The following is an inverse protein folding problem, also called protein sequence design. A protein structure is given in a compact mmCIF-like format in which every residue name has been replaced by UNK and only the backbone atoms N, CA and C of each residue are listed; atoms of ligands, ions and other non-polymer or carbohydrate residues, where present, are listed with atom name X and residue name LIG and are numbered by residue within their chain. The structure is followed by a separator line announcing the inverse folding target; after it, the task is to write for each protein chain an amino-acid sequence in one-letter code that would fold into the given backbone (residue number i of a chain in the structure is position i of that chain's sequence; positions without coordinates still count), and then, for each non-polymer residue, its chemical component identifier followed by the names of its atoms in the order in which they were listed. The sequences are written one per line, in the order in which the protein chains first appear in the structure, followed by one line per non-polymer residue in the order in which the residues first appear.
data_IF_893446482896
#
_entry.id   IF_893446482896
#
_cell.length_a   1.000
_cell.length_b   1.000
_cell.length_c   1.000
_cell.angle_alpha   90.00
_cell.angle_beta   90.00
_cell.angle_gamma   90.00
#
_symmetry.space_group_name_H-M   'P 1'
#
loop_
_entity.id
_entity.type
_entity.pdbx_description
1 polymer ?
#
# COMPACT_ATOMS: atom_id res chain seq x y z
N UNK A 1 63.59 -59.82 54.45
CA UNK A 1 62.32 -59.50 55.13
C UNK A 1 61.39 -59.52 54.50
N UNK A 2 60.03 -60.15 55.44
CA UNK A 2 59.95 -60.95 56.54
C UNK A 2 58.51 -61.36 56.74
N UNK A 3 58.72 -62.88 57.56
CA UNK A 3 57.43 -63.13 58.04
C UNK A 3 56.29 -63.36 57.11
N UNK A 4 55.80 -64.38 57.11
CA UNK A 4 54.37 -65.20 57.74
C UNK A 4 53.13 -64.46 57.89
N UNK A 5 52.31 -66.00 57.60
CA UNK A 5 50.99 -66.09 58.87
C UNK A 5 49.67 -65.50 58.42
N UNK A 6 48.75 -65.91 57.33
CA UNK A 6 47.60 -67.18 57.98
C UNK A 6 46.30 -66.47 58.97
N UNK A 7 45.62 -66.70 58.03
CA UNK A 7 44.20 -67.13 58.72
C UNK A 7 42.80 -66.33 59.40
N UNK A 8 41.83 -66.43 58.27
CA UNK A 8 40.29 -66.15 59.46
C UNK A 8 40.29 -65.02 59.82
N UNK A 9 38.97 -64.58 59.72
CA UNK A 9 37.79 -65.60 59.74
C UNK A 9 36.44 -64.60 60.60
N UNK A 10 35.25 -64.62 60.33
CA UNK A 10 34.02 -64.04 61.09
C UNK A 10 34.08 -62.59 61.20
N UNK A 11 32.95 -62.10 61.19
CA UNK A 11 31.47 -62.56 61.32
C UNK A 11 30.90 -61.16 61.44
N UNK A 12 29.46 -61.64 61.10
CA UNK A 12 27.78 -60.89 62.11
C UNK A 12 28.11 -59.50 62.35
N UNK A 13 26.98 -58.69 61.41
CA UNK A 13 26.06 -57.60 62.42
C UNK A 13 25.10 -57.33 61.55
N UNK A 14 23.76 -58.33 61.17
CA UNK A 14 22.63 -57.69 61.00
C UNK A 14 22.32 -56.54 61.66
N UNK A 15 21.17 -55.85 61.97
CA UNK A 15 20.45 -55.06 60.77
C UNK A 15 20.32 -53.47 60.75
N UNK A 16 19.26 -53.24 59.98
CA UNK A 16 18.40 -51.94 60.32
C UNK A 16 17.51 -51.82 58.62
N UNK A 17 16.09 -51.79 59.15
CA UNK A 17 14.94 -51.37 58.54
C UNK A 17 14.55 -50.02 57.78
N UNK A 18 14.02 -49.95 55.90
CA UNK A 18 13.78 -48.72 55.88
C UNK A 18 12.89 -49.06 54.77
N UNK A 19 11.79 -49.40 55.18
CA UNK A 19 10.33 -48.96 54.04
C UNK A 19 10.39 -47.61 53.60
N UNK A 20 10.54 -47.76 52.10
CA UNK A 20 10.75 -46.20 51.76
C UNK A 20 9.34 -46.64 49.99
N UNK A 21 7.96 -46.09 50.31
CA UNK A 21 7.31 -46.25 49.08
C UNK A 21 7.35 -45.13 48.17
N UNK A 22 7.57 -45.43 46.57
CA UNK A 22 7.63 -44.63 46.06
C UNK A 22 6.35 -44.10 45.81
N UNK A 23 5.53 -42.74 46.10
CA UNK A 23 4.59 -42.60 45.68
C UNK A 23 5.35 -41.79 44.38
N UNK A 24 4.64 -41.91 43.54
CA UNK A 24 4.76 -41.64 41.98
C UNK A 24 3.95 -40.52 42.02
N UNK A 25 4.51 -39.00 42.38
CA UNK A 25 3.84 -37.48 42.10
C UNK A 25 4.16 -37.50 40.51
N UNK A 26 2.79 -37.71 39.81
CA UNK A 26 2.53 -37.55 38.45
C UNK A 26 2.38 -35.89 38.59
N UNK A 27 3.95 -35.18 38.45
CA UNK A 27 3.82 -34.25 38.26
C UNK A 27 3.33 -33.44 36.29
N UNK A 28 2.13 -33.62 36.64
CA UNK A 28 1.54 -32.21 35.25
C UNK A 28 2.87 -31.11 34.69
N UNK A 29 3.41 -31.53 34.02
CA UNK A 29 4.29 -30.64 33.18
C UNK A 29 3.22 -29.69 32.43
N UNK A 30 2.82 -28.27 33.37
CA UNK A 30 2.75 -27.66 32.58
C UNK A 30 3.74 -27.16 31.33
N UNK A 31 2.72 -27.37 30.18
CA UNK A 31 3.57 -27.13 29.31
C UNK A 31 4.28 -25.94 28.71
N UNK A 32 5.79 -25.61 28.93
CA UNK A 32 6.71 -24.71 28.24
C UNK A 32 6.18 -23.97 27.17
N UNK A 33 5.24 -25.29 26.14
CA UNK A 33 4.69 -24.78 24.89
C UNK A 33 3.52 -23.66 24.74
N UNK A 34 2.59 -24.20 26.04
CA UNK A 34 1.38 -22.96 25.99
C UNK A 34 1.61 -21.93 26.20
N UNK A 35 2.08 -21.85 27.45
CA UNK A 35 2.97 -20.33 27.78
C UNK A 35 3.56 -19.65 26.10
N UNK A 36 4.71 -20.50 25.79
CA UNK A 36 4.82 -19.57 24.56
C UNK A 36 3.73 -19.24 23.37
N UNK A 37 2.38 -20.38 23.09
CA UNK A 37 1.54 -19.81 22.11
C UNK A 37 0.74 -18.87 22.69
N UNK A 38 0.43 -18.94 23.68
CA UNK A 38 -0.22 -17.50 24.74
C UNK A 38 -0.05 -16.43 24.67
N UNK A 39 1.51 -16.33 24.80
CA UNK A 39 2.25 -14.47 24.67
C UNK A 39 2.17 -14.69 22.91
N UNK A 40 2.49 -15.13 21.95
CA UNK A 40 2.32 -15.34 20.58
C UNK A 40 1.21 -14.51 20.33
N UNK A 41 0.21 -15.07 20.53
CA UNK A 41 -1.18 -15.07 20.25
C UNK A 41 -1.26 -13.80 20.62
N UNK A 42 -1.22 -13.01 22.24
CA UNK A 42 -0.80 -11.84 22.76
C UNK A 42 -0.54 -11.05 21.47
N UNK A 43 1.04 -11.13 21.78
CA UNK A 43 1.93 -10.17 20.72
C UNK A 43 1.05 -10.03 18.97
N UNK A 44 0.70 -11.15 18.43
CA UNK A 44 -0.34 -10.96 17.45
C UNK A 44 -1.38 -10.35 17.21
N UNK A 45 -2.70 -10.10 18.66
CA UNK A 45 -3.55 -9.44 18.70
C UNK A 45 -3.80 -7.77 18.93
N UNK A 46 -2.06 -7.88 19.51
CA UNK A 46 -1.88 -6.35 19.44
C UNK A 46 -1.36 -5.87 18.04
N UNK A 47 -0.72 -6.67 17.32
CA UNK A 47 -0.13 -6.07 16.34
C UNK A 47 -1.40 -6.06 15.31
N UNK A 48 -2.40 -6.77 14.68
CA UNK A 48 -3.27 -7.16 14.09
C UNK A 48 -4.18 -5.85 14.59
N UNK A 49 -4.30 -5.45 15.82
CA UNK A 49 -5.34 -3.82 15.73
C UNK A 49 -4.60 -3.05 15.76
N UNK A 50 -3.51 -3.00 16.58
CA UNK A 50 -2.63 -1.73 15.63
C UNK A 50 -2.37 -1.48 13.71
N UNK A 51 -1.95 -2.55 13.72
CA UNK A 51 -1.76 -1.66 12.21
C UNK A 51 -3.15 -2.04 11.33
N UNK A 52 -4.37 -2.28 11.78
CA UNK A 52 -5.53 -2.41 10.80
C UNK A 52 -6.50 -1.51 11.01
N UNK A 53 -6.67 -1.15 12.24
CA UNK A 53 -7.52 -0.05 13.45
C UNK A 53 -6.95 0.96 13.85
N UNK A 54 -5.58 0.85 14.35
CA UNK A 54 -5.07 1.78 14.78
C UNK A 54 -5.43 2.02 16.23
N UNK A 55 -5.64 0.74 16.99
CA UNK A 55 -6.36 0.61 18.23
C UNK A 55 -5.92 -0.29 19.37
N UNK A 56 -5.43 -0.46 20.34
CA UNK A 56 -5.54 -1.73 21.26
C UNK A 56 -6.32 -2.87 20.73
N UNK A 57 -5.80 -4.07 21.35
CA UNK A 57 -7.13 -5.43 21.07
C UNK A 57 -7.56 -5.24 22.58
N UNK A 58 -9.22 -5.05 22.03
CA UNK A 58 -10.07 -5.42 23.21
C UNK A 58 -9.57 -6.84 23.94
N UNK A 59 -10.42 -7.22 25.30
CA UNK A 59 -10.44 -8.29 25.48
C UNK A 59 -10.23 -9.25 25.12
N UNK A 60 -11.54 -9.61 23.92
CA UNK A 60 -11.85 -10.90 23.08
C UNK A 60 -10.42 -11.17 22.22
N UNK A 61 -10.21 -10.34 21.27
CA UNK A 61 -9.21 -10.33 20.84
C UNK A 61 -8.23 -10.57 21.49
N UNK A 62 -7.85 -9.96 22.92
CA UNK A 62 -6.37 -10.44 23.42
C UNK A 62 -6.85 -12.07 23.71
N UNK A 63 -7.57 -12.62 24.39
CA UNK A 63 -7.98 -14.04 24.17
C UNK A 63 -8.22 -14.90 23.05
N UNK A 64 -8.21 -15.13 22.37
CA UNK A 64 -8.07 -15.47 21.00
C UNK A 64 -7.17 -16.34 19.83
N UNK A 65 -6.88 -17.39 20.67
CA UNK A 65 -6.10 -17.89 20.27
C UNK A 65 -5.56 -18.13 18.61
N UNK A 66 -6.08 -17.88 17.52
CA UNK A 66 -6.02 -17.21 16.60
C UNK A 66 -6.23 -15.76 16.04
N UNK A 67 -5.68 -14.55 16.71
CA UNK A 67 -5.95 -13.37 16.54
C UNK A 67 -6.33 -12.75 14.59
N UNK A 68 -5.30 -13.61 14.31
CA UNK A 68 -5.73 -13.67 12.27
C UNK A 68 -7.08 -13.52 11.93
N UNK A 69 -7.74 -14.40 12.81
CA UNK A 69 -9.55 -14.80 11.96
C UNK A 69 -10.18 -13.63 12.38
N UNK A 70 -9.58 -12.84 13.15
CA UNK A 70 -10.44 -11.19 13.11
C UNK A 70 -10.42 -10.37 11.82
N UNK A 71 -9.05 -10.39 11.41
CA UNK A 71 -8.77 -9.90 10.56
C UNK A 71 -9.75 -9.06 9.06
N UNK A 72 -11.01 -10.15 9.00
CA UNK A 72 -11.43 -9.91 7.56
C UNK A 72 -12.51 -8.60 8.64
N UNK A 73 -12.92 -9.33 9.81
CA UNK A 73 -13.90 -8.34 10.15
C UNK A 73 -13.34 -6.82 10.84
N UNK A 74 -12.60 -6.93 10.95
CA UNK A 74 -11.28 -5.40 11.02
C UNK A 74 -11.58 -4.66 10.12
N UNK A 75 -11.40 -4.96 9.09
CA UNK A 75 -11.36 -4.50 7.66
C UNK A 75 -12.70 -4.09 6.85
N UNK A 76 -13.45 -4.84 7.66
CA UNK A 76 -15.08 -3.65 7.36
C UNK A 76 -14.92 -2.76 8.22
N UNK A 77 -14.31 -2.58 9.52
CA UNK A 77 -15.25 -1.37 10.19
C UNK A 77 -14.54 -0.20 9.60
N UNK A 78 -15.33 0.68 10.35
CA UNK A 78 -15.56 2.27 9.67
C UNK A 78 -13.35 3.03 10.21
N UNK A 79 -13.12 2.39 11.25
CA UNK A 79 -12.14 2.27 11.60
C UNK A 79 -10.87 2.19 10.49
N UNK A 80 -10.96 1.15 10.10
CA UNK A 80 -9.88 0.64 8.79
C UNK A 80 -9.80 1.49 7.93
N UNK A 81 -11.29 1.81 7.54
CA UNK A 81 -11.84 2.50 6.12
C UNK A 81 -10.83 4.03 6.16
N UNK A 82 -11.29 4.17 7.18
CA UNK A 82 -10.53 6.27 7.76
C UNK A 82 -9.42 5.74 7.80
N UNK A 83 -8.48 5.19 8.97
CA UNK A 83 -6.82 4.64 8.97
C UNK A 83 -6.34 4.62 7.32
N UNK A 84 -6.96 3.32 6.89
CA UNK A 84 -6.16 3.06 5.24
C UNK A 84 -6.67 4.76 4.65
N UNK A 85 -7.83 4.84 4.45
CA UNK A 85 -7.49 6.33 3.55
C UNK A 85 -6.81 7.66 4.09
N UNK A 86 -7.03 7.84 4.99
CA UNK A 86 -5.70 8.21 5.15
C UNK A 86 -3.76 8.18 4.92
N UNK A 87 -3.83 6.80 5.13
CA UNK A 87 -2.79 6.55 4.83
C UNK A 87 -2.44 6.78 3.51
N UNK A 88 -3.53 6.26 2.17
CA UNK A 88 -3.12 6.49 0.90
C UNK A 88 -3.38 7.58 0.61
N UNK A 89 -3.36 8.84 1.10
CA UNK A 89 -4.24 10.23 0.90
C UNK A 89 -2.53 10.81 1.12
N UNK A 90 -1.93 10.61 2.39
CA UNK A 90 -0.75 10.55 3.07
C UNK A 90 0.41 10.47 1.63
N UNK A 91 0.43 9.23 1.14
CA UNK A 91 1.24 8.83 0.43
C UNK A 91 1.11 9.24 -1.19
N UNK A 92 0.12 9.44 -1.38
CA UNK A 92 -0.15 10.20 -3.04
C UNK A 92 -0.12 11.70 -3.00
N UNK A 93 -0.58 12.35 -1.87
CA UNK A 93 -0.48 13.86 -1.60
C UNK A 93 0.62 14.31 -0.39
N UNK A 94 1.73 14.29 -0.97
CA UNK A 94 2.74 14.37 0.33
C UNK A 94 2.54 15.97 0.74
N UNK A 95 1.73 16.74 0.51
CA UNK A 95 1.88 18.25 0.72
C UNK A 95 0.11 17.88 1.19
N UNK A 96 0.36 18.72 2.70
CA UNK A 96 -1.47 18.43 3.05
C UNK A 96 -2.33 19.45 1.98
N UNK A 97 -3.59 19.00 1.26
CA UNK A 97 -3.93 20.19 0.51
C UNK A 97 -4.80 21.70 1.17
N UNK A 98 -4.86 22.66 0.52
CA UNK A 98 -5.24 23.28 1.20
C UNK A 98 -6.58 23.69 2.11
N UNK A 99 -7.35 22.70 1.33
CA UNK A 99 -8.39 22.71 1.65
C UNK A 99 -8.90 21.46 1.88
N UNK A 100 -10.14 20.75 2.32
CA UNK A 100 -10.89 19.48 2.37
C UNK A 100 -11.13 19.09 1.03
N UNK A 101 -11.46 19.95 -0.08
CA UNK A 101 -11.79 19.40 -1.55
C UNK A 101 -10.34 18.69 -2.16
N UNK A 102 -9.08 19.25 -1.74
CA UNK A 102 -7.89 19.16 -2.29
C UNK A 102 -6.68 17.43 -2.07
N UNK A 103 -7.74 16.89 -0.95
CA UNK A 103 -7.75 15.65 -0.25
C UNK A 103 -8.69 14.83 -0.99
N UNK A 104 -8.62 14.60 -2.44
CA UNK A 104 -9.96 13.75 -3.35
C UNK A 104 -9.44 12.42 -3.40
N UNK A 105 -7.87 11.94 -2.90
CA UNK A 105 -7.41 10.48 -2.86
C UNK A 105 -7.77 10.04 -1.53
N UNK A 106 -8.05 10.34 -0.18
CA UNK A 106 -9.14 10.40 0.67
C UNK A 106 -10.06 10.15 0.22
N UNK A 107 -11.02 10.98 0.20
CA UNK A 107 -12.37 10.95 0.36
C UNK A 107 -12.96 9.89 -1.19
N UNK A 108 -12.36 9.58 -1.71
CA UNK A 108 -12.42 8.52 -2.89
C UNK A 108 -12.40 7.14 -2.59
N UNK A 109 -11.22 6.74 -1.86
CA UNK A 109 -10.52 5.92 -1.07
C UNK A 109 -11.12 5.51 -0.34
N UNK A 110 -11.76 6.10 0.87
CA UNK A 110 -12.52 5.95 1.85
C UNK A 110 -14.06 5.49 1.54
N UNK A 111 -14.42 6.03 0.43
CA UNK A 111 -15.79 5.92 -0.32
C UNK A 111 -15.69 4.61 -0.70
N UNK A 112 -14.60 3.99 -2.19
CA UNK A 112 -14.39 2.95 -2.31
C UNK A 112 -14.75 1.46 -0.87
N UNK A 113 -13.38 1.38 0.12
CA UNK A 113 -13.26 0.93 1.01
C UNK A 113 -14.93 0.87 1.68
N UNK A 114 -15.26 1.77 1.99
CA UNK A 114 -17.10 1.84 2.82
C UNK A 114 -18.00 1.09 1.69
N UNK A 115 -17.61 0.84 0.29
CA UNK A 115 -18.87 0.50 -0.66
C UNK A 115 -18.22 -0.82 -1.18
N UNK A 116 -17.40 -1.04 -0.56
CA UNK A 116 -16.47 -2.58 -0.83
C UNK A 116 -16.18 -2.70 -2.34
N UNK A 117 -16.07 -1.46 -3.20
CA UNK A 117 -15.84 -1.29 -4.45
C UNK A 117 -14.04 -1.80 -5.03
N UNK A 118 -14.36 -2.27 -6.09
CA UNK A 118 -13.10 -2.95 -6.37
C UNK A 118 -11.60 -1.75 -6.59
N UNK A 119 -10.37 -2.25 -5.85
CA UNK A 119 -9.75 -0.89 -5.63
C UNK A 119 -9.15 -0.08 -6.93
N UNK A 120 -8.86 -0.63 -8.01
CA UNK A 120 -8.75 0.06 -9.39
C UNK A 120 -9.64 1.22 -9.17
N UNK A 121 -10.84 1.20 -9.04
CA UNK A 121 -11.85 2.17 -9.02
C UNK A 121 -11.35 3.55 -8.81
N UNK A 122 -10.28 3.61 -7.70
CA UNK A 122 -9.82 4.97 -7.04
C UNK A 122 -9.02 5.64 -8.16
N UNK A 123 -8.51 5.19 -9.65
CA UNK A 123 -7.71 5.67 -10.62
C UNK A 123 -9.09 5.57 -11.74
N UNK A 124 -9.67 4.51 -12.37
CA UNK A 124 -10.83 5.21 -13.21
C UNK A 124 -11.94 4.65 -13.27
N UNK A 125 -12.57 4.75 -11.64
CA UNK A 125 -13.90 4.92 -11.41
C UNK A 125 -14.98 6.00 -11.80
N UNK A 126 -16.06 5.61 -12.40
CA UNK A 126 -16.71 6.70 -13.20
C UNK A 126 -16.82 7.96 -12.02
N UNK A 127 -16.88 8.70 -11.45
CA UNK A 127 -16.60 9.57 -10.10
C UNK A 127 -16.21 10.67 -10.42
N UNK A 128 -17.07 11.71 -9.75
CA UNK A 128 -16.50 13.52 -9.46
C UNK A 128 -16.54 13.89 -7.89
N UNK A 129 -16.13 14.36 -7.64
CA UNK A 129 -16.28 14.83 -6.04
C UNK A 129 -16.06 16.42 -6.01
N UNK A 130 -17.22 16.72 -5.35
CA UNK A 130 -17.44 18.18 -5.46
C UNK A 130 -17.67 18.32 -3.79
N UNK A 131 -17.81 19.55 -3.30
CA UNK A 131 -18.15 20.27 -2.75
C UNK A 131 -19.42 21.11 -2.01
N UNK A 132 -20.60 20.89 -1.83
CA UNK A 132 -21.46 21.96 -1.87
C UNK A 132 -21.22 23.19 -0.92
N UNK A 133 -21.17 24.16 -1.11
CA UNK A 133 -21.16 25.34 -0.58
C UNK A 133 -21.37 25.55 1.03
N UNK A 134 -20.32 25.37 1.70
CA UNK A 134 -20.33 24.89 3.08
C UNK A 134 -20.50 23.59 3.49
N UNK A 135 -20.43 22.68 2.88
CA UNK A 135 -20.79 21.43 3.20
C UNK A 135 -19.57 20.60 3.20
N UNK A 136 -19.33 19.00 3.58
CA UNK A 136 -18.17 18.38 3.32
C UNK A 136 -17.78 17.82 1.44
N UNK A 137 -17.17 17.39 1.13
CA UNK A 137 -16.99 16.87 -0.01
C UNK A 137 -17.49 15.31 -0.20
N UNK A 138 -18.39 15.31 -0.85
CA UNK A 138 -19.08 13.96 -1.81
C UNK A 138 -18.53 13.46 -2.78
N UNK A 139 -18.26 12.19 -2.76
CA UNK A 139 -18.70 11.54 -3.88
C UNK A 139 -19.64 11.41 -4.80
N UNK A 140 -19.81 11.41 -5.95
CA UNK A 140 -20.85 11.04 -7.10
C UNK A 140 -20.34 10.53 -8.19
N UNK A 141 -21.25 9.89 -9.12
CA UNK A 141 -21.08 9.09 -10.23
C UNK A 141 -21.37 10.18 -11.61
N UNK A 142 -20.21 10.17 -12.24
CA UNK A 142 -20.09 10.44 -13.26
C UNK A 142 -19.60 10.54 -14.94
N UNK A 143 -20.26 9.69 -15.62
CA UNK A 143 -20.06 8.97 -16.89
C UNK A 143 -18.29 9.48 -17.35
N UNK A 144 -18.19 10.42 -17.54
CA UNK A 144 -17.02 11.35 -17.52
C UNK A 144 -15.65 11.13 -16.70
N UNK A 145 -15.97 10.65 -15.21
CA UNK A 145 -14.90 10.60 -14.06
C UNK A 145 -13.86 9.49 -14.34
N UNK A 146 -12.79 9.77 -14.21
CA UNK A 146 -11.67 8.92 -14.32
C UNK A 146 -10.75 8.92 -12.83
N UNK A 147 -11.81 8.40 -11.64
CA UNK A 147 -11.50 8.09 -10.62
C UNK A 147 -11.08 9.86 -9.99
N UNK A 148 -10.42 9.88 -9.06
CA UNK A 148 -9.65 11.04 -8.68
C UNK A 148 -8.93 12.13 -9.61
N UNK A 149 -8.71 11.15 -10.33
CA UNK A 149 -7.84 12.39 -11.62
C UNK A 149 -8.55 13.03 -12.32
N UNK A 150 -9.92 13.16 -13.08
CA UNK A 150 -11.02 14.03 -13.07
C UNK A 150 -11.39 14.56 -12.57
N UNK A 151 -10.62 14.99 -10.92
CA UNK A 151 -12.04 16.18 -9.99
C UNK A 151 -11.35 17.20 -10.49
N UNK A 152 -12.39 18.01 -10.55
CA UNK A 152 -11.59 19.69 -10.23
C UNK A 152 -10.61 20.61 -9.51
N UNK A 153 -10.43 19.34 -8.30
CA UNK A 153 -9.59 20.12 -7.62
C UNK A 153 -8.12 19.62 -7.84
N UNK A 154 -8.12 18.39 -8.12
CA UNK A 154 -7.15 17.35 -8.03
C UNK A 154 -6.16 17.97 -9.86
N UNK A 155 -7.24 18.19 -10.66
CA UNK A 155 -6.92 19.11 -12.13
C UNK A 155 -6.23 20.47 -11.65
N UNK A 156 -6.52 21.17 -10.82
CA UNK A 156 -6.04 22.63 -10.81
C UNK A 156 -4.76 22.58 -10.05
N UNK A 157 -4.76 21.67 -8.83
CA UNK A 157 -3.52 21.38 -7.53
C UNK A 157 -2.45 20.79 -8.77
N UNK A 158 -2.86 19.99 -9.22
CA UNK A 158 -1.60 19.28 -10.13
C UNK A 158 -1.34 19.93 -11.74
N UNK A 159 -1.85 21.13 -11.88
CA UNK A 159 -1.84 21.43 -13.51
C UNK A 159 -0.55 21.40 -13.65
N UNK A 160 0.57 21.57 -13.04
CA UNK A 160 1.41 21.75 -13.71
C UNK A 160 2.41 23.12 -13.60
N UNK A 161 3.88 23.23 -14.10
CA UNK A 161 4.37 24.51 -14.42
C UNK A 161 4.05 25.34 -16.13
N UNK A 162 4.13 24.03 -16.80
CA UNK A 162 4.20 24.88 -18.18
C UNK A 162 3.21 25.98 -18.35
N UNK A 163 3.14 27.35 -18.45
CA UNK A 163 2.56 28.23 -18.24
C UNK A 163 1.59 28.42 -19.92
N UNK A 164 0.71 28.99 -19.94
CA UNK A 164 -0.26 28.64 -21.26
C UNK A 164 1.34 29.71 -22.47
N UNK A 165 1.63 30.18 -22.48
CA UNK A 165 3.26 30.17 -23.17
C UNK A 165 4.06 29.26 -23.68
N UNK A 166 3.94 28.07 -22.78
CA UNK A 166 4.68 26.69 -22.76
C UNK A 166 3.79 26.03 -23.54
N UNK A 167 2.95 25.83 -24.00
CA UNK A 167 1.84 24.70 -24.94
C UNK A 167 1.00 24.33 -23.79
N UNK A 168 0.90 24.60 -22.28
CA UNK A 168 0.21 24.40 -21.49
C UNK A 168 0.13 22.45 -20.90
N UNK A 169 0.98 21.71 -21.14
CA UNK A 169 1.28 20.93 -20.96
C UNK A 169 1.39 19.95 -19.21
N UNK A 170 0.40 19.51 -19.05
CA UNK A 170 0.02 18.72 -17.34
C UNK A 170 1.20 17.94 -17.15
N UNK A 171 2.59 17.85 -16.93
CA UNK A 171 3.22 17.48 -17.06
C UNK A 171 3.72 16.49 -15.34
N UNK A 172 3.42 17.98 -14.74
CA UNK A 172 3.24 17.43 -13.12
C UNK A 172 2.02 16.30 -12.81
N UNK A 173 0.74 16.64 -13.90
CA UNK A 173 0.14 15.85 -13.35
C UNK A 173 0.43 14.48 -14.28
N UNK A 174 0.93 14.25 -15.47
CA UNK A 174 1.19 13.52 -15.55
C UNK A 174 2.07 11.78 -15.07
N UNK A 175 2.92 12.89 -14.39
CA UNK A 175 4.00 12.31 -12.97
C UNK A 175 3.10 11.50 -11.70
N UNK A 176 2.19 12.50 -11.28
CA UNK A 176 1.56 12.09 -10.51
C UNK A 176 0.40 11.09 -10.79
N UNK A 177 -0.23 10.45 -12.10
CA UNK A 177 -0.70 9.54 -12.65
C UNK A 177 0.26 8.40 -12.14
N UNK A 178 1.78 8.40 -13.19
CA UNK A 178 2.41 7.49 -13.37
C UNK A 178 2.35 6.88 -11.65
N UNK A 179 2.83 7.79 -10.71
CA UNK A 179 3.29 7.79 -9.67
C UNK A 179 2.18 6.91 -8.58
N UNK A 180 1.17 7.69 -8.83
CA UNK A 180 -0.11 6.91 -7.79
C UNK A 180 -0.39 5.72 -8.48
N UNK A 181 -0.31 5.36 -9.50
CA UNK A 181 -0.89 3.79 -10.65
C UNK A 181 0.68 3.10 -10.13
N UNK A 182 1.48 3.35 -10.38
CA UNK A 182 2.22 2.22 -10.74
C UNK A 182 3.67 2.73 -9.63
N UNK A 183 3.97 3.32 -8.78
CA UNK A 183 4.41 3.55 -7.66
C UNK A 183 6.13 3.77 -8.55
N UNK A 184 5.71 4.77 -9.34
CA UNK A 184 6.98 4.95 -10.20
C UNK A 184 7.47 6.55 -9.34
N UNK A 185 9.14 6.78 -9.39
CA UNK A 185 9.38 8.04 -9.00
C UNK A 185 10.62 7.90 -9.54
N UNK A 186 10.89 9.29 -9.89
CA UNK A 186 11.80 10.14 -10.84
C UNK A 186 12.68 11.02 -10.05
N UNK A 187 13.72 11.14 -9.64
CA UNK A 187 14.75 12.30 -9.39
C UNK A 187 14.99 12.69 -10.18
N UNK A 188 14.26 13.86 -9.99
CA UNK A 188 15.18 15.51 -10.64
C UNK A 188 16.16 15.63 -10.68
N UNK A 189 16.65 16.42 -11.71
CA UNK A 189 18.20 16.83 -11.81
C UNK A 189 18.01 18.29 -11.24
N UNK A 190 19.06 18.13 -10.25
CA UNK A 190 19.16 19.72 -9.66
C UNK A 190 19.39 20.77 -10.76
N UNK A 191 18.01 21.86 -10.29
CA UNK A 191 18.10 23.23 -11.41
C UNK A 191 19.35 23.90 -10.98
N UNK A 192 20.38 23.92 -11.92
CA UNK A 192 21.38 24.80 -11.57
C UNK A 192 21.00 26.08 -12.93
N UNK A 193 21.65 27.63 -12.26
CA UNK A 193 21.64 28.79 -12.95
C UNK A 193 21.82 27.99 -14.13
N UNK A 194 21.05 29.12 -15.17
CA UNK A 194 20.59 28.53 -16.55
C UNK A 194 20.50 27.08 -17.30
N UNK A 195 19.75 26.21 -16.83
CA UNK A 195 19.50 24.85 -17.01
C UNK A 195 18.27 25.64 -18.37
N UNK A 196 18.09 25.05 -18.91
CA UNK A 196 16.53 25.17 -19.79
C UNK A 196 15.79 24.24 -19.63
N UNK A 197 14.46 24.53 -18.98
CA UNK A 197 13.47 23.76 -18.68
C UNK A 197 12.43 23.77 -19.68
N UNK A 198 12.52 24.32 -20.66
CA UNK A 198 11.51 24.19 -21.82
C UNK A 198 11.76 22.66 -22.41
N UNK A 199 10.52 22.06 -23.09
CA UNK A 199 10.08 21.25 -24.38
C UNK A 199 11.85 20.47 -24.98
N UNK A 200 12.40 21.97 -25.81
CA UNK A 200 13.63 21.55 -26.31
C UNK A 200 14.84 21.49 -24.99
N UNK A 201 15.36 22.06 -24.16
CA UNK A 201 15.95 21.84 -22.69
C UNK A 201 15.72 20.22 -22.48
N UNK A 202 14.56 19.93 -22.41
CA UNK A 202 14.65 18.11 -21.71
C UNK A 202 14.82 17.48 -22.40
N UNK A 203 14.73 17.73 -24.00
CA UNK A 203 16.01 16.64 -24.41
C UNK A 203 16.95 16.57 -24.58
N UNK A 204 17.97 17.31 -23.86
CA UNK A 204 19.16 17.18 -23.45
C UNK A 204 19.10 16.08 -22.75
N UNK A 205 20.51 15.34 -23.06
CA UNK A 205 21.01 13.97 -22.43
C UNK A 205 20.26 13.63 -21.21
N UNK A 206 20.79 14.47 -19.57
CA UNK A 206 20.40 14.38 -18.61
C UNK A 206 18.74 14.65 -18.23
N UNK A 207 18.02 14.74 -19.08
CA UNK A 207 16.75 15.08 -19.06
C UNK A 207 15.52 14.13 -19.87
N UNK A 208 16.89 13.77 -21.25
CA UNK A 208 16.03 12.57 -21.96
C UNK A 208 15.45 11.49 -21.88
N UNK A 209 15.67 10.58 -20.67
CA UNK A 209 15.54 9.54 -20.02
C UNK A 209 14.29 9.67 -18.84
N UNK A 210 13.93 10.36 -18.39
CA UNK A 210 12.53 10.87 -18.03
C UNK A 210 11.64 11.87 -18.94
N UNK A 211 11.91 12.39 -19.87
CA UNK A 211 10.75 12.98 -20.38
C UNK A 211 10.49 12.23 -22.28
N UNK A 212 10.87 11.82 -22.48
CA UNK A 212 11.13 11.32 -23.88
C UNK A 212 11.32 9.92 -24.18
N UNK A 213 12.42 9.29 -23.73
CA UNK A 213 13.00 7.69 -24.63
C UNK A 213 12.43 6.57 -23.31
N UNK A 214 11.56 6.73 -22.52
CA UNK A 214 11.37 5.55 -21.79
C UNK A 214 9.76 5.68 -21.67
N UNK A 215 8.85 4.10 -21.45
CA UNK A 215 7.65 4.51 -20.90
C UNK A 215 6.88 5.26 -20.46
N UNK A 216 7.30 5.45 -19.42
CA UNK A 216 7.05 6.48 -18.51
C UNK A 216 7.82 7.61 -18.81
N UNK A 217 7.87 8.10 -20.36
CA UNK A 217 8.00 9.41 -20.54
C UNK A 217 7.45 10.46 -20.26
N UNK A 218 7.64 11.53 -19.68
CA UNK A 218 6.92 12.33 -18.95
C UNK A 218 6.60 13.20 -19.93
N UNK A 219 6.52 13.50 -20.81
CA UNK A 219 6.45 14.71 -22.29
C UNK A 219 5.00 13.99 -23.29
N UNK A 220 5.60 12.53 -22.92
CA UNK A 220 4.29 11.68 -23.99
C UNK A 220 3.19 11.55 -23.17
N UNK A 221 3.64 11.38 -22.16
CA UNK A 221 2.00 10.68 -21.58
C UNK A 221 1.04 12.17 -21.34
N UNK A 222 2.10 13.56 -20.60
CA UNK A 222 1.31 14.73 -20.50
C UNK A 222 0.40 14.94 -22.06
N UNK A 223 0.93 14.54 -23.13
CA UNK A 223 0.39 15.04 -24.55
C UNK A 223 -0.84 14.29 -24.25
N UNK A 224 -1.03 13.52 -23.73
CA UNK A 224 -2.17 12.40 -23.42
C UNK A 224 -3.76 12.99 -22.75
N UNK A 225 -3.01 13.54 -22.45
CA UNK A 225 -3.72 14.63 -21.09
C UNK A 225 -4.28 16.31 -21.68
N UNK A 226 -5.22 16.87 -20.62
CA UNK A 226 -5.56 17.77 -21.12
C UNK A 226 -5.26 19.06 -20.89
N UNK A 227 -5.32 20.12 -21.88
CA UNK A 227 -4.22 21.00 -22.11
C UNK A 227 -4.78 21.97 -21.06
N UNK A 228 -4.00 22.50 -20.21
CA UNK A 228 -4.17 23.55 -18.96
C UNK A 228 -4.58 25.13 -20.36
N UNK A 229 -5.07 25.96 -19.79
CA UNK A 229 -5.14 27.11 -20.30
C UNK A 229 -5.73 27.91 -18.98
N UNK A 230 -5.05 29.26 -18.68
CA UNK A 230 -5.10 30.15 -17.72
C UNK A 230 -4.69 29.90 -16.78
N UNK A 231 -4.82 30.51 -15.62
CA UNK A 231 -3.84 30.31 -14.22
C UNK A 231 -5.34 30.41 -13.10
N UNK A 232 -4.64 29.71 -11.47
CA UNK A 232 -6.06 29.63 -10.60
C UNK A 232 -6.72 29.00 -10.73
N UNK A 233 -8.09 29.28 -10.05
CA UNK A 233 -9.31 28.87 -9.98
C UNK A 233 -9.78 28.67 -11.48
N UNK A 234 -9.94 30.08 -12.30
CA UNK A 234 -10.52 30.02 -13.47
C UNK A 234 -9.96 29.54 -14.96
N UNK A 235 -8.48 28.44 -14.38
CA UNK A 235 -7.98 27.83 -15.35
C UNK A 235 -8.98 27.12 -16.14
N UNK A 236 -8.96 26.72 -17.89
CA UNK A 236 -9.66 25.21 -18.06
C UNK A 236 -8.67 24.08 -18.52
N UNK A 237 -9.10 23.36 -19.24
CA UNK A 237 -8.58 22.19 -20.11
C UNK A 237 -9.29 21.82 -20.90
N UNK A 238 -8.55 21.90 -21.69
CA UNK A 238 -8.86 21.44 -23.16
C UNK A 238 -8.38 20.36 -23.12
N UNK A 239 -9.23 19.56 -23.87
CA UNK A 239 -8.91 18.18 -24.93
C UNK A 239 -6.99 18.16 -25.86
N UNK A 240 -6.90 16.78 -25.79
CA UNK A 240 -5.21 16.73 -26.20
C UNK A 240 -5.36 16.89 -27.93
N UNK A 241 -4.67 17.51 -28.56
CA UNK A 241 -4.85 17.32 -30.13
C UNK A 241 -3.39 17.40 -30.63
N UNK A 242 -2.38 16.74 -29.81
CA UNK A 242 -1.55 16.08 -30.66
C UNK A 242 -1.46 14.64 -31.46
N UNK A 243 -0.63 14.19 -32.28
CA UNK A 243 -0.58 13.07 -33.04
C UNK A 243 -0.30 12.04 -32.07
N UNK A 244 -0.48 10.69 -32.48
CA UNK A 244 0.24 9.85 -31.77
C UNK A 244 1.23 9.78 -31.04
N UNK A 245 0.82 9.08 -29.57
CA UNK A 245 1.80 8.78 -29.02
C UNK A 245 2.41 7.21 -28.87
N UNK A 246 4.23 7.33 -28.70
CA UNK A 246 4.42 5.88 -27.80
C UNK A 246 4.29 5.83 -26.70
N UNK A 247 3.80 5.19 -25.74
CA UNK A 247 3.89 5.11 -24.40
C UNK A 247 3.51 3.47 -24.12
N UNK A 248 3.85 3.01 -23.14
CA UNK A 248 4.02 1.71 -22.07
C UNK A 248 3.42 0.79 -23.69
N UNK A 249 4.71 0.73 -24.49
CA UNK A 249 5.04 -0.33 -25.70
C UNK A 249 4.03 -0.06 -26.29
N UNK A 250 2.92 0.92 -27.03
CA UNK A 250 1.58 1.18 -28.00
C UNK A 250 1.53 2.24 -27.96
N UNK A 251 1.17 2.71 -29.53
CA UNK A 251 0.62 3.70 -29.72
C UNK A 251 -0.83 4.44 -29.39
N UNK A 252 -0.74 5.43 -28.46
CA UNK A 252 -1.97 5.76 -28.42
C UNK A 252 -2.11 7.03 -28.95
N UNK A 253 -3.31 7.40 -30.00
CA UNK A 253 -3.70 8.59 -30.43
C UNK A 253 -4.77 9.46 -29.35
N UNK A 254 -4.08 10.56 -29.59
CA UNK A 254 -4.76 11.66 -28.35
C UNK A 254 -6.09 11.92 -28.44
N UNK A 255 -7.17 12.17 -27.65
CA UNK A 255 -8.22 12.43 -27.75
C UNK A 255 -9.19 12.92 -26.55
N UNK A 256 -10.07 13.08 -26.86
CA UNK A 256 -11.00 13.34 -25.38
C UNK A 256 -11.08 12.72 -23.99
N UNK A 257 -10.84 11.22 -24.19
CA UNK A 257 -10.57 9.87 -23.47
C UNK A 257 -9.06 9.35 -23.71
N UNK A 258 -8.21 9.98 -24.09
CA UNK A 258 -7.08 9.55 -24.09
C UNK A 258 -6.26 9.37 -22.81
N UNK A 259 -6.65 10.53 -21.68
CA UNK A 259 -6.30 9.90 -20.51
C UNK A 259 -6.65 8.84 -20.18
N UNK A 260 -8.11 8.31 -19.93
CA UNK A 260 -8.77 7.36 -19.47
C UNK A 260 -8.12 6.14 -20.16
N UNK A 261 -7.89 5.79 -21.47
CA UNK A 261 -6.91 5.08 -22.06
C UNK A 261 -5.53 4.57 -21.68
N UNK A 262 -4.93 5.62 -21.15
CA UNK A 262 -3.68 5.66 -20.92
C UNK A 262 -4.02 4.91 -19.18
N UNK A 263 -4.68 6.03 -18.22
CA UNK A 263 -4.72 5.09 -16.91
C UNK A 263 -5.33 3.72 -16.88
N UNK A 264 -6.35 3.36 -17.62
CA UNK A 264 -6.64 1.96 -17.75
C UNK A 264 -5.53 1.15 -18.21
N UNK A 265 -4.77 1.65 -18.94
CA UNK A 265 -3.45 0.81 -19.30
C UNK A 265 -2.91 0.50 -18.01
N UNK A 266 -2.57 1.41 -17.25
CA UNK A 266 -1.58 1.76 -16.28
C UNK A 266 -2.33 0.72 -14.87
N UNK A 267 -3.23 0.57 -15.05
CA UNK A 267 -4.21 -0.39 -13.87
C UNK A 267 -4.56 -1.25 -14.12
N UNK A 268 -3.84 -2.04 -15.39
CA UNK A 268 -3.82 -2.87 -16.32
C UNK A 268 -2.77 -3.66 -16.19
N UNK A 269 -1.75 -2.93 -15.64
CA UNK A 269 0.13 -3.50 -15.84
C UNK A 269 0.20 -4.10 -14.46
N UNK A 270 1.73 -4.92 -14.78
CA UNK A 270 2.12 -6.03 -13.33
C UNK A 270 2.61 -4.46 -12.68
N UNK A 271 3.09 -3.44 -12.64
CA UNK A 271 3.47 -2.37 -11.87
C UNK A 271 2.54 -1.94 -10.65
N UNK A 272 1.31 -1.61 -11.54
CA UNK A 272 0.11 -1.39 -10.75
C UNK A 272 -0.22 -2.59 -9.43
N UNK A 273 0.27 -4.01 -10.09
CA UNK A 273 -0.04 -5.26 -9.24
C UNK A 273 1.24 -5.12 -7.86
N UNK A 274 2.35 -4.73 -8.34
CA UNK A 274 2.90 -4.28 -7.57
C UNK A 274 2.93 -3.41 -6.52
N UNK A 275 2.28 -2.29 -6.67
CA UNK A 275 2.24 -1.00 -6.13
C UNK A 275 1.14 -1.59 -5.22
N UNK A 276 0.27 -1.78 -5.74
CA UNK A 276 -1.10 -1.99 -4.88
C UNK A 276 -0.78 -3.33 -3.76
N UNK A 277 0.19 -4.21 -3.78
CA UNK A 277 0.63 -5.08 -2.62
C UNK A 277 1.46 -4.15 -2.33
N UNK A 278 2.48 -3.71 -2.36
CA UNK A 278 3.68 -2.70 -2.02
C UNK A 278 2.63 -1.77 -0.60
N UNK A 279 1.91 -0.63 -1.40
CA UNK A 279 1.23 -0.04 -0.39
C UNK A 279 0.17 -0.76 0.63
N UNK A 280 -0.37 -2.23 0.50
CA UNK A 280 -0.74 -3.08 1.74
C UNK A 280 0.28 -3.40 2.68
N UNK A 281 1.70 -3.61 1.99
CA UNK A 281 2.67 -4.11 2.69
C UNK A 281 3.27 -3.01 3.54
N UNK A 282 3.00 -2.08 3.21
CA UNK A 282 3.77 -0.76 4.01
C UNK A 282 2.67 -0.26 4.98
N UNK A 283 1.09 -0.57 4.73
CA UNK A 283 0.40 0.16 5.32
C UNK A 283 0.48 -1.00 6.86
N UNK A 284 0.70 -2.25 6.62
CA UNK A 284 0.61 -3.31 7.85
C UNK A 284 1.80 -3.69 8.59
N UNK A 285 3.15 -2.92 7.79
CA UNK A 285 4.84 -2.99 7.95
C UNK A 285 5.34 -1.90 8.21
N UNK A 286 5.17 -0.79 7.64
CA UNK A 286 5.51 0.10 7.54
C UNK A 286 6.80 0.93 6.76
N UNK A 287 7.03 -0.44 6.01
CA UNK A 287 8.03 -0.61 4.94
C UNK A 287 7.47 -1.52 3.76
N UNK A 288 8.53 -1.65 2.55
CA UNK A 288 8.44 -2.26 1.49
C UNK A 288 8.21 -3.92 2.05
N UNK A 289 7.95 -4.70 0.84
CA UNK A 289 8.26 -6.32 1.24
C UNK A 289 10.11 -6.39 1.50
N UNK A 290 10.23 -8.01 2.06
CA UNK A 290 11.47 -8.31 1.97
C UNK A 290 11.57 -9.87 1.31
N UNK A 291 12.58 -10.11 1.07
CA UNK A 291 13.00 -11.42 0.11
C UNK A 291 12.51 -12.99 0.78
N UNK A 292 12.40 -13.08 2.35
CA UNK A 292 11.06 -13.91 3.41
C UNK A 292 10.05 -13.68 3.23
N UNK A 293 9.37 -12.72 2.79
CA UNK A 293 7.91 -12.11 2.25
C UNK A 293 7.20 -12.47 1.18
N UNK A 294 8.39 -12.99 0.40
CA UNK A 294 8.03 -13.43 -0.98
C UNK A 294 7.05 -13.61 -1.42
N UNK A 295 6.74 -15.39 -0.91
CA UNK A 295 5.75 -16.02 -1.07
C UNK A 295 4.12 -15.13 -0.59
N UNK A 296 4.15 -14.43 0.29
CA UNK A 296 3.13 -13.62 0.77
C UNK A 296 3.15 -12.45 -0.18
N UNK A 297 4.02 -12.07 -0.67
CA UNK A 297 3.71 -11.16 -1.89
C UNK A 297 3.36 -11.51 -3.05
N UNK A 298 3.87 -12.71 -3.47
CA UNK A 298 3.14 -13.31 -4.55
C UNK A 298 1.66 -13.73 -4.46
N UNK A 299 1.12 -14.05 -3.23
CA UNK A 299 -0.24 -14.29 -3.16
C UNK A 299 -0.84 -12.68 -3.17
N UNK A 300 -0.41 -11.68 -2.71
CA UNK A 300 -1.13 -10.90 -3.18
C UNK A 300 -1.09 -9.98 -4.63
N UNK A 301 -0.11 -10.44 -5.13
CA UNK A 301 0.00 -10.10 -6.51
C UNK A 301 -1.15 -10.82 -7.66
N UNK A 302 -0.90 -12.32 -7.12
CA UNK A 302 -2.13 -13.07 -7.50
C UNK A 302 -3.13 -13.03 -7.85
N UNK A 303 -3.97 -12.15 -6.38
CA UNK A 303 -5.30 -11.91 -6.09
C UNK A 303 -5.53 -10.49 -7.13
N UNK A 304 -4.55 -9.89 -7.33
CA UNK A 304 -4.57 -8.49 -8.99
C UNK A 304 -4.35 -9.03 -9.84
N UNK A 305 -4.44 -10.51 -10.32
CA UNK A 305 -5.12 -10.70 -11.55
C UNK A 305 -6.96 -10.77 -11.82
N UNK A 306 -7.59 -11.03 -10.37
CA UNK A 306 -9.06 -10.57 -11.00
C UNK A 306 -8.98 -8.92 -10.76
N UNK A 307 -9.55 -8.09 -11.73
CA UNK A 307 -10.01 -6.85 -11.68
C UNK A 307 -11.12 -6.48 -10.91
N UNK A 308 -11.64 -6.99 -10.17
CA UNK A 308 -12.60 -6.75 -9.26
C UNK A 308 -11.89 -7.19 -7.70
N UNK A 309 -10.63 -7.34 -7.77
CA UNK A 309 -9.98 -7.33 -6.08
C UNK A 309 -9.87 -5.73 -5.39
N UNK A 310 -10.24 -6.07 -4.01
CA UNK A 310 -10.86 -5.18 -2.97
C UNK A 310 -9.04 -5.12 -2.55
N UNK A 311 -9.34 -3.65 -1.64
CA UNK A 311 -7.66 -3.53 -1.12
C UNK A 311 -8.07 -3.55 -0.31
N UNK A 312 -9.24 -4.12 0.91
CA UNK A 312 -9.07 -5.34 2.18
C UNK A 312 -8.77 -6.73 1.69
N UNK A 313 -9.29 -7.40 0.59
CA UNK A 313 -8.45 -8.32 -0.08
C UNK A 313 -7.09 -8.63 0.00
N UNK A 314 -6.60 -7.49 -0.52
CA UNK A 314 -4.80 -7.61 -0.72
C UNK A 314 -4.53 -7.43 0.51
N UNK A 315 -5.03 -6.85 1.98
CA UNK A 315 -4.45 -6.76 3.08
C UNK A 315 -4.83 -8.12 3.63
N UNK A 316 -6.16 -8.31 3.37
CA UNK A 316 -6.08 -10.11 4.68
C UNK A 316 -5.02 -11.02 4.29
N UNK A 317 -5.02 -10.99 2.38
CA UNK A 317 -4.38 -11.86 2.22
C UNK A 317 -2.54 -12.00 2.66
N UNK A 318 -2.02 -10.81 3.23
CA UNK A 318 -0.94 -10.29 4.15
C UNK A 318 -0.99 -10.52 5.96
N UNK A 319 -1.98 -10.22 5.85
CA UNK A 319 -1.98 -10.34 7.62
C UNK A 319 -2.89 -11.11 7.94
N UNK A 320 -3.37 -12.43 7.17
CA UNK A 320 -3.53 -13.77 7.49
C UNK A 320 -2.47 -14.88 7.40
N UNK A 321 -1.42 -13.98 6.71
CA UNK A 321 -0.09 -15.24 6.83
C UNK A 321 0.10 -15.75 8.07
N UNK A 322 0.85 -16.89 8.35
CA UNK A 322 1.16 -17.27 9.62
C UNK A 322 2.65 -16.56 10.10
N UNK A 323 3.08 -15.93 9.25
CA UNK A 323 4.56 -15.24 9.19
C UNK A 323 4.36 -13.80 9.86
N UNK A 324 3.18 -12.96 8.92
CA UNK A 324 2.40 -12.02 9.48
C UNK A 324 2.67 -11.97 10.96
N UNK A 325 2.83 -12.54 12.23
CA UNK A 325 2.95 -12.43 13.68
C UNK A 325 3.88 -13.42 14.05
N UNK A 326 5.00 -13.37 13.30
CA UNK A 326 6.22 -14.03 13.92
C UNK A 326 7.07 -12.88 13.46
#
# INVERSE_FOLDING_TARGET
MDIKQHRRALGALLPIVAIGMAAASATTSKSVRAEGEAERAERCAIRVSAAIVGKSPDAALLANANPQSAVDDMLKTAEFNEKFARFINARFNPDPGANSLEDQTYHLAKYILENNKPWRELYVGAYDITQPQGGQPTVATDPNGLGYFRTRAWMVRYAGNEGTQQSGYRIVSAYRILQNTTGLVLNAVTATEGLDLSATGRQAPACAGCHYSKWYALDKVSRMLSKRRGTGNNMTFDPPTEGPQDILDTSITPGPDSDKALVTKLVESTDYKMWTCRNAFNYLYGRDENTCEAPTFERCMALMDDPNVTMQAAIAAIAKDPAYCQ
#
